data_IF_309855042077
#
_entry.id   IF_309855042077
#
_cell.length_a   1.000
_cell.length_b   1.000
_cell.length_c   1.000
_cell.angle_alpha   90.00
_cell.angle_beta   90.00
_cell.angle_gamma   90.00
#
_symmetry.space_group_name_H-M   'P 1'
#
loop_
_entity.id
_entity.type
_entity.pdbx_description
1 polymer ?
#
# COMPACT_ATOMS: atom_id res chain seq x y z
N UNK A 1 -21.11 11.76 -4.51
CA UNK A 1 -20.25 10.37 -3.70
C UNK A 1 -18.76 10.84 -3.53
N UNK A 2 -18.19 10.71 -2.38
CA UNK A 2 -16.83 11.41 -2.34
C UNK A 2 -16.18 10.73 -2.61
N UNK A 3 -15.15 11.78 -3.74
CA UNK A 3 -13.93 11.55 -4.64
C UNK A 3 -12.96 11.16 -3.65
N UNK A 4 -12.71 10.50 -2.83
CA UNK A 4 -11.51 9.54 -2.42
C UNK A 4 -10.54 9.63 -3.23
N UNK A 5 -9.12 10.65 -2.60
CA UNK A 5 -7.84 10.78 -3.99
C UNK A 5 -7.52 9.07 -3.94
N UNK A 6 -8.39 8.89 -5.01
CA UNK A 6 -7.98 7.17 -5.70
C UNK A 6 -6.21 7.15 -5.29
N UNK A 7 -5.95 6.20 -4.60
CA UNK A 7 -4.70 4.96 -3.83
C UNK A 7 -3.18 5.83 -4.46
N UNK A 8 -3.03 7.62 -3.44
CA UNK A 8 -1.61 8.32 -2.59
C UNK A 8 -0.65 7.80 -3.55
N UNK A 9 -0.85 7.57 -5.04
CA UNK A 9 0.51 7.43 -5.61
C UNK A 9 0.91 5.71 -6.14
N UNK A 10 -0.01 5.00 -5.35
CA UNK A 10 -0.35 3.21 -5.78
C UNK A 10 -0.52 3.17 -6.97
N UNK A 11 0.01 2.36 -8.10
CA UNK A 11 -0.54 1.76 -9.47
C UNK A 11 0.26 0.50 -9.77
N UNK A 12 -0.45 -0.02 -10.94
CA UNK A 12 0.01 -1.76 -10.81
C UNK A 12 -0.49 -2.34 -9.65
N UNK A 13 0.60 -3.33 -9.62
CA UNK A 13 0.49 -4.23 -9.19
C UNK A 13 0.50 -4.20 -7.43
N UNK A 14 1.43 -3.36 -6.94
CA UNK A 14 0.96 -2.70 -5.39
C UNK A 14 -0.12 -2.40 -5.13
N UNK A 15 -0.77 -1.46 -6.00
CA UNK A 15 -2.59 -1.11 -6.27
C UNK A 15 -3.68 -2.75 -5.81
N UNK A 16 -3.30 -3.44 -6.77
CA UNK A 16 -4.43 -4.30 -6.88
C UNK A 16 -3.90 -4.91 -5.69
N UNK A 17 -2.70 -5.25 -5.23
CA UNK A 17 -2.34 -5.63 -3.61
C UNK A 17 -3.54 -4.88 -2.60
N UNK A 18 -3.03 -3.86 -2.23
CA UNK A 18 -3.88 -3.09 -1.29
C UNK A 18 -4.90 -3.48 -1.39
N UNK A 19 -6.14 -3.16 -3.18
CA UNK A 19 -6.84 -3.60 -3.48
C UNK A 19 -7.92 -4.87 -2.91
N UNK A 20 -6.60 -6.16 -2.77
CA UNK A 20 -7.21 -7.33 -2.72
C UNK A 20 -7.54 -7.30 -0.86
N UNK A 21 -6.67 -6.90 -0.49
CA UNK A 21 -6.58 -6.74 0.52
C UNK A 21 -7.68 -5.99 1.98
N UNK A 22 -7.73 -5.31 0.77
CA UNK A 22 -8.88 -3.98 1.75
C UNK A 22 -8.48 -3.09 2.67
N UNK A 23 -7.80 -3.06 2.24
CA UNK A 23 -6.53 -1.74 3.03
C UNK A 23 -6.81 -0.61 2.57
N UNK A 24 -6.73 0.22 3.25
CA UNK A 24 -6.57 2.01 2.61
C UNK A 24 -5.44 2.54 3.63
N UNK A 25 -5.02 3.84 2.98
CA UNK A 25 -3.95 4.31 3.79
C UNK A 25 -4.03 4.92 5.28
N UNK A 26 -3.53 4.65 6.48
CA UNK A 26 -3.40 4.62 7.47
C UNK A 26 -3.82 3.12 8.45
N UNK A 27 -4.06 2.24 7.39
CA UNK A 27 -4.16 1.49 8.19
C UNK A 27 -2.76 0.39 8.71
N UNK A 28 -2.69 -0.47 9.88
CA UNK A 28 -1.61 -1.19 10.05
C UNK A 28 -1.93 -2.71 9.20
N UNK A 29 -0.92 -2.47 8.44
CA UNK A 29 -0.87 -4.01 7.66
C UNK A 29 0.11 -4.94 8.15
N UNK A 30 0.11 -5.89 7.73
CA UNK A 30 1.12 -7.19 7.65
C UNK A 30 1.39 -7.39 6.70
N UNK A 31 2.78 -7.53 6.22
CA UNK A 31 3.77 -7.97 4.82
C UNK A 31 4.11 -8.89 5.50
N UNK A 32 4.16 -10.18 4.35
CA UNK A 32 4.91 -11.50 4.26
C UNK A 32 5.30 -11.54 3.20
N UNK A 33 6.74 -11.88 3.56
CA UNK A 33 8.14 -11.62 2.28
C UNK A 33 9.04 -12.60 2.79
N UNK A 34 9.50 -13.91 1.86
CA UNK A 34 10.21 -15.10 2.28
C UNK A 34 10.61 -14.97 3.73
N UNK A 35 9.64 -15.69 4.50
CA UNK A 35 9.39 -15.92 5.63
C UNK A 35 9.85 -15.34 6.89
N UNK A 36 9.83 -13.28 6.35
CA UNK A 36 9.93 -12.46 7.26
C UNK A 36 8.53 -11.79 7.46
N UNK A 37 8.27 -11.09 8.34
CA UNK A 37 7.25 -10.33 8.73
C UNK A 37 7.25 -8.85 9.15
N UNK A 38 6.63 -8.36 8.43
CA UNK A 38 6.36 -6.50 8.75
C UNK A 38 5.66 -6.03 9.02
N UNK A 39 5.28 -5.80 10.04
CA UNK A 39 4.03 -4.93 10.59
C UNK A 39 4.17 -3.46 10.69
N UNK A 40 3.28 -2.67 9.87
CA UNK A 40 3.78 -1.08 10.16
C UNK A 40 2.37 -0.46 9.59
N UNK A 41 2.39 0.64 9.22
CA UNK A 41 1.34 1.99 9.03
C UNK A 41 1.43 1.77 7.09
N UNK A 42 0.30 1.81 6.41
CA UNK A 42 -0.18 1.57 4.88
C UNK A 42 0.43 3.35 4.81
N UNK A 43 1.49 3.80 4.14
CA UNK A 43 1.43 5.47 3.52
C UNK A 43 1.31 5.52 2.65
N UNK A 44 1.00 6.68 2.34
CA UNK A 44 1.39 7.26 0.79
C UNK A 44 2.52 7.16 0.09
N UNK A 45 2.63 6.95 -1.43
CA UNK A 45 3.63 6.75 -2.06
C UNK A 45 3.90 7.96 -2.92
N UNK A 46 5.09 8.39 -3.34
CA UNK A 46 5.39 9.37 -4.66
C UNK A 46 5.33 8.39 -5.45
N UNK A 47 4.46 9.29 -6.86
CA UNK A 47 3.95 8.68 -8.48
C UNK A 47 4.44 8.39 -9.01
N UNK A 48 6.13 8.84 -8.73
CA UNK A 48 7.18 8.48 -9.99
C UNK A 48 7.90 7.59 -9.46
N UNK A 49 7.71 6.28 -8.24
CA UNK A 49 8.52 5.30 -7.93
C UNK A 49 7.92 4.29 -8.99
N UNK A 50 8.56 2.75 -8.57
CA UNK A 50 8.16 1.45 -9.36
C UNK A 50 6.75 1.29 -8.81
N UNK A 51 6.14 0.78 -9.70
CA UNK A 51 4.55 0.14 -9.56
C UNK A 51 4.75 -1.23 -8.60
N UNK A 52 5.92 -2.29 -8.73
CA UNK A 52 5.33 -2.70 -7.56
C UNK A 52 5.48 -2.62 -5.74
N UNK A 53 6.10 -1.67 -5.71
CA UNK A 53 6.31 -1.65 -3.48
C UNK A 53 5.51 -0.94 -3.73
N UNK A 54 4.98 -1.21 -2.11
CA UNK A 54 4.73 -1.03 -0.87
C UNK A 54 5.23 0.04 0.51
N UNK A 55 4.92 0.85 0.70
CA UNK A 55 5.62 1.51 1.52
C UNK A 55 5.30 1.25 3.08
N UNK A 56 5.72 1.26 3.99
CA UNK A 56 5.38 0.90 5.10
C UNK A 56 6.02 1.35 6.36
N UNK A 57 5.10 2.37 6.68
CA UNK A 57 5.98 3.05 8.28
C UNK A 57 5.64 1.67 9.40
N UNK A 58 7.15 1.30 9.91
CA UNK A 58 7.02 1.05 10.96
C UNK A 58 7.58 2.22 12.65
#
# INVERSE_FOLDING_TARGET
MAKKEEFSGYKGEALEAIKRAEAEIGDIIRVTKNAEVYEGILIPRSEYGDEKYLVIKL
#
